data_IF_175360441055
#
_entry.id   IF_175360441055
#
_cell.length_a   1.000
_cell.length_b   1.000
_cell.length_c   1.000
_cell.angle_alpha   90.00
_cell.angle_beta   90.00
_cell.angle_gamma   90.00
#
_symmetry.space_group_name_H-M   'P 1'
#
loop_
_entity.id
_entity.type
_entity.pdbx_description
1 polymer ?
#
# COMPACT_ATOMS: atom_id res chain seq x y z
N UNK A 1 -15.66 6.54 5.19
CA UNK A 1 -15.61 4.76 5.95
C UNK A 1 -13.95 4.79 6.57
N UNK A 2 -13.54 3.52 7.12
CA UNK A 2 -12.33 4.12 7.69
C UNK A 2 -11.43 2.96 7.41
N UNK A 3 -10.72 2.49 6.96
CA UNK A 3 -10.11 1.01 7.09
C UNK A 3 -9.84 0.43 8.45
N UNK A 4 -10.17 -0.59 8.89
CA UNK A 4 -9.95 -1.19 9.86
C UNK A 4 -8.63 -2.01 9.59
N UNK A 5 -8.23 -2.43 11.29
CA UNK A 5 -6.83 -3.76 10.80
C UNK A 5 -6.59 -4.38 9.80
N UNK A 6 -7.95 -5.40 9.54
CA UNK A 6 -7.86 -6.48 8.12
C UNK A 6 -7.35 -5.86 7.15
N UNK A 7 -8.04 -4.61 6.97
CA UNK A 7 -7.92 -4.14 5.71
C UNK A 7 -6.05 -3.66 5.70
N UNK A 8 -5.59 -3.22 6.36
CA UNK A 8 -4.47 -2.77 5.95
C UNK A 8 -3.83 -4.26 6.59
N UNK A 9 -3.90 -5.79 6.82
CA UNK A 9 -3.36 -6.72 6.56
C UNK A 9 -3.48 -7.51 5.32
N UNK A 10 -4.35 -6.89 4.47
CA UNK A 10 -4.36 -7.19 3.22
C UNK A 10 -3.56 -6.52 2.10
N UNK A 11 -3.64 -5.10 2.63
CA UNK A 11 -2.59 -3.84 1.90
C UNK A 11 -1.41 -4.43 2.20
N UNK A 12 -0.97 -4.16 3.39
CA UNK A 12 0.60 -5.15 4.11
C UNK A 12 1.05 -6.47 3.14
N UNK A 13 -0.01 -7.12 2.84
CA UNK A 13 0.16 -8.49 2.11
C UNK A 13 0.45 -8.62 0.57
N UNK A 14 -0.03 -7.47 0.57
CA UNK A 14 -0.11 -7.10 -1.76
C UNK A 14 0.98 -6.78 -1.53
N UNK A 15 1.73 -5.67 -0.67
CA UNK A 15 3.06 -5.06 -0.69
C UNK A 15 3.93 -6.48 -0.41
N UNK A 16 3.88 -6.85 0.41
CA UNK A 16 4.77 -8.19 0.47
C UNK A 16 5.75 -8.84 -0.59
N UNK A 17 4.03 -9.04 -0.75
CA UNK A 17 3.81 -10.33 -2.54
C UNK A 17 4.55 -9.32 -3.61
N UNK A 18 4.44 -7.92 -3.59
CA UNK A 18 5.19 -7.43 -4.80
C UNK A 18 6.40 -7.18 -4.83
N UNK A 19 7.25 -6.63 -3.48
CA UNK A 19 8.91 -6.78 -3.06
C UNK A 19 9.01 -8.30 -3.21
N UNK A 20 8.26 -9.17 -2.62
CA UNK A 20 8.59 -10.30 -3.06
C UNK A 20 9.22 -10.47 -4.35
N UNK A 21 8.56 -10.05 -5.36
CA UNK A 21 8.62 -10.06 -6.63
C UNK A 21 9.81 -9.42 -7.39
N UNK A 22 10.33 -8.29 -6.97
CA UNK A 22 11.40 -7.57 -7.20
C UNK A 22 12.60 -8.75 -7.17
N UNK A 23 13.05 -9.38 -8.20
CA UNK A 23 14.51 -9.47 -8.25
C UNK A 23 15.38 -8.88 -8.02
N UNK A 24 15.26 -8.04 -8.56
CA UNK A 24 16.74 -6.78 -9.14
C UNK A 24 16.82 -6.02 -7.86
N UNK A 25 16.06 -6.12 -6.71
CA UNK A 25 16.31 -4.93 -5.34
C UNK A 25 17.18 -5.74 -4.43
N UNK A 26 18.05 -5.16 -3.80
CA UNK A 26 19.22 -5.92 -2.91
C UNK A 26 18.38 -6.12 -1.20
N UNK A 27 19.04 -6.92 -0.68
CA UNK A 27 18.44 -7.63 0.50
C UNK A 27 17.95 -5.99 1.38
N UNK A 28 18.96 -5.22 1.85
CA UNK A 28 19.05 -4.30 2.53
C UNK A 28 17.99 -3.19 1.94
N UNK A 29 17.89 -3.07 0.78
CA UNK A 29 16.74 -1.70 0.01
C UNK A 29 15.78 -2.29 0.14
N UNK A 30 14.96 -3.50 0.24
CA UNK A 30 13.85 -4.32 0.09
C UNK A 30 13.68 -4.37 1.99
N UNK A 31 14.27 -4.17 2.84
CA UNK A 31 14.27 -4.12 4.09
C UNK A 31 13.83 -2.65 4.42
N UNK A 32 14.41 -1.83 4.01
CA UNK A 32 14.33 -0.54 3.96
C UNK A 32 12.41 0.23 3.38
N UNK A 33 12.62 -0.62 2.32
CA UNK A 33 11.16 -0.21 1.51
C UNK A 33 10.18 -0.94 2.13
N UNK A 34 10.23 -1.88 2.97
CA UNK A 34 9.42 -3.01 3.84
C UNK A 34 9.27 -1.99 4.92
N UNK A 35 9.71 -1.27 6.03
CA UNK A 35 9.54 -0.55 6.89
C UNK A 35 8.68 0.74 6.34
N UNK A 36 8.94 1.47 5.58
CA UNK A 36 8.00 2.51 4.93
C UNK A 36 7.09 2.27 4.25
N UNK A 37 6.83 1.10 4.15
CA UNK A 37 5.34 0.65 3.62
C UNK A 37 4.54 0.39 4.97
N UNK A 38 5.00 -0.14 6.22
CA UNK A 38 4.31 -0.44 7.33
C UNK A 38 4.20 0.77 7.90
N UNK A 39 5.16 1.20 8.06
CA UNK A 39 5.02 2.86 8.80
C UNK A 39 3.60 3.62 7.99
N UNK A 40 3.79 3.92 6.71
CA UNK A 40 2.71 4.62 6.30
C UNK A 40 1.63 3.69 5.88
N UNK A 41 1.04 2.38 6.20
CA UNK A 41 0.03 1.70 6.37
C UNK A 41 -0.23 1.68 7.88
N UNK A 42 0.25 1.97 8.65
CA UNK A 42 -0.43 1.95 10.26
C UNK A 42 -0.65 3.45 9.73
N UNK A 43 -0.10 4.16 9.58
CA UNK A 43 -0.36 6.24 9.84
C UNK A 43 -1.82 5.77 8.99
N UNK A 44 -2.58 4.93 7.89
CA UNK A 44 -3.50 5.32 7.58
C UNK A 44 -4.91 4.94 8.56
N UNK A 45 -4.49 4.40 10.03
CA UNK A 45 -5.42 4.49 10.66
C UNK A 45 -5.86 5.33 11.82
N UNK A 46 -4.93 6.62 12.10
CA UNK A 46 -5.33 7.87 12.04
C UNK A 46 -5.88 8.62 10.91
N UNK A 47 -6.29 8.40 9.79
CA UNK A 47 -7.08 8.92 8.74
C UNK A 47 -8.48 8.51 9.46
N UNK A 48 -9.70 10.35 9.37
CA UNK A 48 -10.43 9.80 9.71
C UNK A 48 -11.29 9.19 8.57
N UNK A 49 -11.20 10.22 7.53
CA UNK A 49 -12.24 10.20 6.07
C UNK A 49 -11.20 10.34 4.65
N UNK A 50 -10.04 8.76 4.67
CA UNK A 50 -9.38 8.69 3.89
C UNK A 50 -10.42 8.37 2.20
N UNK A 51 -9.95 9.03 0.75
CA UNK A 51 -10.18 8.51 -0.08
C UNK A 51 -9.15 7.19 -0.73
N UNK A 52 -9.47 6.23 -1.44
CA UNK A 52 -8.76 5.84 -2.16
C UNK A 52 -7.59 6.36 -2.80
N UNK A 53 -7.95 7.86 -3.58
CA UNK A 53 -7.14 8.71 -4.68
C UNK A 53 -6.21 9.20 -3.40
N UNK A 54 -6.65 9.80 -2.32
CA UNK A 54 -5.61 10.23 -1.61
C UNK A 54 -4.36 9.30 -1.28
N UNK A 55 -4.74 8.23 -0.46
CA UNK A 55 -4.11 7.35 0.03
C UNK A 55 -3.08 7.17 -1.14
N UNK A 56 -3.30 6.83 -1.97
CA UNK A 56 -2.42 6.54 -3.59
C UNK A 56 -1.27 7.73 -3.58
N UNK A 57 -2.21 8.95 -3.96
CA UNK A 57 -1.21 10.52 -4.05
C UNK A 57 -0.29 10.36 -2.75
N UNK A 58 -0.63 10.17 -2.05
CA UNK A 58 0.52 10.19 -0.41
C UNK A 58 1.44 9.30 -0.81
N UNK A 59 0.79 7.92 -0.94
CA UNK A 59 2.00 7.07 -1.29
C UNK A 59 3.40 7.22 -2.79
N UNK A 60 2.61 7.93 -3.61
CA UNK A 60 3.27 8.44 -4.62
C UNK A 60 4.55 9.06 -4.88
N UNK A 61 3.78 9.59 -3.32
CA UNK A 61 5.36 10.88 -2.57
C UNK A 61 6.10 10.03 -1.96
N UNK A 62 5.55 9.29 -1.05
CA UNK A 62 6.09 9.17 0.21
C UNK A 62 6.77 7.43 0.13
N UNK A 63 6.38 6.76 -0.46
CA UNK A 63 6.67 5.46 -1.17
C UNK A 63 7.29 5.48 -2.88
N UNK A 64 7.58 6.48 -2.90
CA UNK A 64 7.86 6.84 -4.90
C UNK A 64 9.16 5.59 -5.45
N UNK A 65 10.27 5.31 -4.10
CA UNK A 65 11.12 4.45 -4.36
C UNK A 65 10.39 3.01 -4.53
N UNK A 66 9.70 2.56 -4.00
CA UNK A 66 8.88 1.47 -3.97
C UNK A 66 8.10 0.97 -5.29
N UNK A 67 7.37 2.09 -5.65
CA UNK A 67 6.25 2.44 -6.54
C UNK A 67 7.31 2.41 -7.67
N UNK A 68 7.76 2.97 -7.82
CA UNK A 68 9.17 2.96 -9.27
C UNK A 68 9.31 1.82 -9.66
N UNK A 69 9.81 1.08 -8.62
CA UNK A 69 10.43 -0.61 -8.58
C UNK A 69 9.05 -1.62 -8.72
N UNK A 70 7.89 -1.08 -8.93
CA UNK A 70 6.96 -1.77 -8.88
C UNK A 70 7.00 -2.33 -10.38
N UNK A 71 6.23 -3.58 -11.10
CA UNK A 71 5.43 -3.32 -12.43
C UNK A 71 4.77 -2.20 -12.47
N UNK A 72 4.75 -1.62 -13.77
CA UNK A 72 3.67 -0.69 -14.71
C UNK A 72 1.88 -1.00 -13.99
N UNK A 73 1.77 -2.16 -13.87
CA UNK A 73 0.18 -2.57 -13.83
C UNK A 73 0.09 -2.52 -12.22
N UNK A 74 0.92 -2.27 -11.13
CA UNK A 74 0.22 -2.71 -9.93
C UNK A 74 0.12 -1.28 -9.31
N UNK A 75 0.36 -0.06 -9.91
CA UNK A 75 -0.54 1.00 -9.05
C UNK A 75 -1.85 0.97 -9.43
N UNK A 76 -2.65 0.54 -10.68
CA UNK A 76 -4.12 -0.08 -10.86
C UNK A 76 -4.30 -0.75 -10.08
N UNK A 77 -3.88 -1.84 -9.88
CA UNK A 77 -4.54 -3.18 -8.54
C UNK A 77 -4.41 -2.71 -7.54
N UNK A 78 -3.43 -1.81 -6.74
CA UNK A 78 -3.04 -1.12 -5.92
C UNK A 78 -4.50 -0.29 -5.97
N UNK A 79 -4.95 0.74 -6.45
CA UNK A 79 -5.99 1.23 -6.78
C UNK A 79 -7.30 0.29 -6.31
N UNK A 80 -7.43 -0.71 -6.76
CA UNK A 80 -8.81 -1.83 -7.02
C UNK A 80 -8.64 -2.08 -5.77
N UNK A 81 -7.69 -2.64 -4.88
CA UNK A 81 -7.37 -3.57 -3.39
C UNK A 81 -8.33 -2.17 -2.63
N UNK A 82 -7.61 -0.38 -2.69
CA UNK A 82 -8.24 0.04 -1.92
C UNK A 82 -9.59 0.49 -2.32
N UNK A 83 -10.09 1.10 -3.09
CA UNK A 83 -11.49 0.87 -3.83
C UNK A 83 -12.31 -0.33 -3.22
N UNK A 84 -12.09 -1.53 -3.25
CA UNK A 84 -12.52 -2.94 -3.06
C UNK A 84 -12.82 -2.45 -1.31
N UNK A 85 -11.50 -1.82 -0.23
CA UNK A 85 -11.51 -2.40 0.83
C UNK A 85 -12.01 -1.13 1.25
N UNK A 86 -12.70 0.23 0.55
CA UNK A 86 -12.98 0.65 1.06
C UNK A 86 -14.70 1.45 0.48
N UNK A 87 -15.42 0.46 -0.28
CA UNK A 87 -16.33 0.45 -0.70
C UNK A 87 -17.45 -0.56 0.00
N UNK A 88 -17.32 -1.40 0.36
CA UNK A 88 -17.95 -2.65 1.14
C UNK A 88 -18.46 -1.92 2.55
N UNK A 89 -19.78 -1.36 2.76
CA UNK A 89 -20.72 -1.58 3.76
C UNK A 89 -20.30 -3.03 4.13
N UNK A 90 -19.63 -3.20 5.98
CA UNK A 90 -19.79 -4.40 6.17
C UNK A 90 -21.02 -4.70 7.09
N UNK A 91 -21.84 -5.21 6.47
CA UNK A 91 -22.85 -5.68 7.12
C UNK A 91 -23.10 -6.41 8.18
#
# INVERSE_FOLDING_TARGET
MRLKEPDLLEISKWFETALGRMSKVDRQKKMRMRRKIRDEIYLLLTWERPTPSMILNRWEERLSDVLKALPHDSKDELLKLLLKKMQMPKA
#
